data_IF_036662601518
#
_entry.id   IF_036662601518
#
_cell.length_a   1.000
_cell.length_b   1.000
_cell.length_c   1.000
_cell.angle_alpha   90.00
_cell.angle_beta   90.00
_cell.angle_gamma   90.00
#
_symmetry.space_group_name_H-M   'P 1'
#
loop_
_entity.id
_entity.type
_entity.pdbx_description
1 polymer ?
#
# COMPACT_ATOMS: atom_id res chain seq x y z
N UNK A 1 19.76 18.71 2.93
CA UNK A 1 19.74 19.74 3.83
C UNK A 1 21.35 20.48 3.37
N UNK A 2 21.47 21.68 3.60
CA UNK A 2 22.78 22.11 3.45
C UNK A 2 23.50 22.54 4.86
N UNK A 3 24.09 22.48 5.09
CA UNK A 3 24.81 23.23 6.45
C UNK A 3 25.91 24.30 6.23
N UNK A 4 25.94 25.81 6.93
CA UNK A 4 26.68 26.67 6.98
C UNK A 4 27.59 26.49 8.30
N UNK A 5 28.80 26.29 8.31
CA UNK A 5 30.03 26.82 9.30
C UNK A 5 29.90 28.17 9.27
N UNK A 6 30.22 29.02 9.73
CA UNK A 6 30.71 30.18 9.73
C UNK A 6 32.04 30.51 11.20
N UNK A 7 33.08 31.47 10.90
CA UNK A 7 34.21 31.84 11.86
C UNK A 7 33.37 33.09 13.01
N UNK A 8 34.44 33.46 13.63
CA UNK A 8 34.21 34.05 14.82
C UNK A 8 34.77 35.70 14.26
N UNK A 9 35.77 35.87 13.10
CA UNK A 9 36.59 37.12 12.62
C UNK A 9 35.29 38.50 12.16
N UNK A 10 36.20 39.08 12.41
CA UNK A 10 35.30 40.37 11.78
C UNK A 10 35.39 40.53 10.43
N UNK A 11 35.70 40.00 9.58
CA UNK A 11 35.51 39.44 8.17
C UNK A 11 35.45 37.77 8.04
N UNK A 12 34.10 37.36 8.29
CA UNK A 12 34.09 36.01 8.51
C UNK A 12 34.35 35.28 7.03
N UNK A 13 34.63 33.93 7.35
CA UNK A 13 34.47 32.82 6.08
C UNK A 13 33.60 31.91 6.19
N UNK A 14 32.97 31.55 4.95
CA UNK A 14 31.77 30.98 4.91
C UNK A 14 32.11 29.07 4.27
N UNK A 15 31.90 27.88 5.43
CA UNK A 15 32.09 26.78 4.86
C UNK A 15 30.33 26.22 4.51
N UNK A 16 30.53 25.31 3.49
CA UNK A 16 29.25 24.69 3.45
C UNK A 16 29.54 23.01 2.90
N UNK A 17 28.52 22.67 3.93
CA UNK A 17 28.09 20.97 3.25
C UNK A 17 26.91 20.96 3.16
N UNK A 18 26.83 19.32 2.27
CA UNK A 18 25.32 18.98 1.84
C UNK A 18 25.23 17.59 3.07
N UNK A 19 24.43 17.39 3.33
CA UNK A 19 24.11 16.42 4.23
C UNK A 19 22.96 15.88 3.37
N UNK A 20 22.93 13.96 3.13
CA UNK A 20 22.18 13.49 2.65
C UNK A 20 21.67 12.83 3.41
N UNK A 21 20.10 12.82 4.10
CA UNK A 21 18.96 11.81 4.97
C UNK A 21 18.45 10.85 3.89
N UNK A 22 18.31 10.06 4.04
CA UNK A 22 17.48 8.60 3.93
C UNK A 22 17.01 7.95 4.77
N UNK A 23 15.50 8.57 5.29
CA UNK A 23 14.93 7.61 6.44
C UNK A 23 14.50 6.58 6.20
N UNK A 24 14.56 5.69 6.73
CA UNK A 24 13.88 4.10 6.49
C UNK A 24 12.93 3.98 7.04
N UNK A 25 11.92 3.09 5.92
CA UNK A 25 10.82 3.15 6.57
C UNK A 25 9.79 2.08 7.47
N UNK A 26 9.27 2.53 8.06
CA UNK A 26 8.86 1.59 9.32
C UNK A 26 7.40 1.33 8.83
N UNK A 27 6.84 0.50 9.51
CA UNK A 27 4.95 -0.34 9.34
C UNK A 27 4.42 0.59 10.30
N UNK A 28 3.93 1.88 9.99
CA UNK A 28 2.83 2.57 10.47
C UNK A 28 1.62 3.38 9.68
N UNK A 29 1.58 2.64 8.59
CA UNK A 29 0.25 2.26 7.87
C UNK A 29 -0.12 1.06 8.15
N UNK A 30 -1.64 1.11 8.13
CA UNK A 30 -2.45 -0.73 7.93
C UNK A 30 -3.18 -0.59 6.17
N UNK A 31 -3.14 -1.88 6.13
CA UNK A 31 -3.86 -1.70 4.68
C UNK A 31 -5.33 -1.47 4.67
N UNK A 32 -6.21 -0.94 4.11
CA UNK A 32 -6.99 0.06 4.11
C UNK A 32 -8.03 -1.14 2.54
N UNK A 33 -8.91 -1.23 2.94
CA UNK A 33 -9.93 -1.94 1.66
C UNK A 33 -10.44 -0.68 0.89
N UNK A 34 -10.66 -0.73 -0.13
CA UNK A 34 -11.06 0.25 -1.55
C UNK A 34 -13.07 0.51 -1.18
N UNK A 35 -13.77 -0.94 -0.90
CA UNK A 35 -14.87 -0.91 0.06
C UNK A 35 -14.90 -1.38 1.13
N UNK A 36 -15.81 -1.06 2.03
CA UNK A 36 -16.75 -1.63 3.70
C UNK A 36 -17.17 -2.95 2.76
N UNK A 37 -17.76 -3.35 1.97
CA UNK A 37 -18.81 -4.34 2.15
C UNK A 37 -18.32 -4.57 0.15
N UNK A 38 -18.32 -6.03 -0.25
CA UNK A 38 -18.28 -6.87 -1.51
C UNK A 38 -19.40 -7.21 -1.40
N UNK A 39 -20.53 -7.51 -2.35
CA UNK A 39 -21.09 -8.02 -3.24
C UNK A 39 -20.79 -8.73 -4.57
N UNK A 40 -21.21 -9.89 -4.35
CA UNK A 40 -21.10 -10.88 -6.03
C UNK A 40 -22.11 -11.94 -6.00
N UNK A 41 -22.38 -11.86 -7.37
CA UNK A 41 -23.38 -12.62 -7.47
C UNK A 41 -22.83 -14.38 -8.24
N UNK A 42 -23.60 -15.47 -8.18
CA UNK A 42 -22.85 -16.61 -8.45
C UNK A 42 -24.10 -17.03 -8.99
N UNK A 43 -24.34 -18.06 -10.44
CA UNK A 43 -25.44 -18.93 -10.91
C UNK A 43 -25.72 -20.35 -10.28
N UNK A 44 -26.53 -20.48 -9.59
CA UNK A 44 -27.21 -21.68 -9.20
C UNK A 44 -26.26 -23.29 -9.42
N UNK A 45 -25.81 -23.06 -10.91
CA UNK A 45 -25.74 -24.29 -11.43
C UNK A 45 -24.00 -23.94 -12.23
N UNK A 46 -23.41 -22.97 -11.52
CA UNK A 46 -21.87 -22.46 -11.18
C UNK A 46 -21.38 -24.10 -10.86
N UNK A 47 -19.86 -24.52 -11.61
CA UNK A 47 -18.97 -25.71 -11.27
C UNK A 47 -18.60 -25.00 -10.16
N UNK A 48 -17.83 -25.72 -9.72
CA UNK A 48 -16.56 -25.55 -8.48
C UNK A 48 -15.07 -24.97 -9.37
N UNK A 49 -14.80 -24.01 -8.96
CA UNK A 49 -13.56 -23.41 -9.77
C UNK A 49 -14.15 -22.46 -10.37
N UNK A 50 -15.64 -22.46 -11.07
CA UNK A 50 -16.10 -21.43 -11.99
C UNK A 50 -15.31 -20.10 -11.99
N UNK A 51 -14.76 -19.57 -12.92
CA UNK A 51 -14.02 -18.53 -13.12
C UNK A 51 -14.64 -18.12 -14.22
N UNK A 52 -15.75 -17.22 -14.26
CA UNK A 52 -16.29 -16.61 -15.68
C UNK A 52 -15.27 -16.11 -16.40
N UNK A 53 -15.23 -16.49 -17.83
CA UNK A 53 -14.63 -15.80 -18.55
C UNK A 53 -14.41 -14.20 -19.32
N UNK A 54 -13.34 -13.68 -18.94
CA UNK A 54 -13.98 -12.00 -19.49
C UNK A 54 -14.85 -11.82 -20.73
N UNK A 55 -14.95 -13.11 -21.44
CA UNK A 55 -15.79 -12.55 -22.93
C UNK A 55 -17.23 -12.30 -22.83
N UNK A 56 -17.83 -13.27 -21.72
CA UNK A 56 -19.64 -12.74 -21.19
C UNK A 56 -19.58 -11.87 -19.79
N UNK A 57 -20.30 -10.95 -19.99
CA UNK A 57 -19.78 -9.76 -19.02
C UNK A 57 -20.95 -9.96 -17.56
N UNK A 58 -19.82 -11.19 -17.13
CA UNK A 58 -20.44 -11.43 -16.11
C UNK A 58 -19.02 -11.36 -15.03
N UNK A 59 -19.24 -10.54 -13.92
CA UNK A 59 -17.91 -10.29 -13.44
C UNK A 59 -17.67 -11.67 -12.52
N UNK A 60 -16.55 -11.40 -11.94
CA UNK A 60 -15.79 -12.60 -11.02
C UNK A 60 -16.63 -12.04 -9.61
N UNK A 61 -17.03 -13.84 -8.70
CA UNK A 61 -17.90 -13.67 -8.05
C UNK A 61 -17.56 -12.39 -6.72
N UNK A 62 -16.30 -11.96 -6.55
CA UNK A 62 -15.89 -10.59 -6.18
C UNK A 62 -14.13 -10.48 -6.08
N UNK A 63 -13.96 -9.07 -6.28
CA UNK A 63 -12.46 -8.71 -6.15
C UNK A 63 -12.46 -7.99 -4.90
N UNK A 64 -11.07 -8.51 -4.11
CA UNK A 64 -10.62 -7.67 -2.83
C UNK A 64 -9.43 -6.94 -3.24
N UNK A 65 -9.74 -5.18 -3.13
CA UNK A 65 -8.68 -4.72 -2.91
C UNK A 65 -8.42 -3.96 -2.10
N UNK A 66 -6.72 -4.06 -1.39
CA UNK A 66 -6.47 -3.14 -0.76
C UNK A 66 -4.80 -2.36 -0.72
N UNK A 67 -5.18 -1.11 -0.35
CA UNK A 67 -4.07 -0.38 -0.72
C UNK A 67 -3.55 0.04 1.07
N UNK A 68 -2.11 -0.20 1.32
CA UNK A 68 -0.97 -0.53 2.25
C UNK A 68 -0.10 0.90 1.69
N UNK A 69 0.10 2.18 2.35
CA UNK A 69 0.85 3.32 2.04
C UNK A 69 2.54 2.71 2.38
N UNK A 70 2.84 1.96 2.98
CA UNK A 70 4.34 1.81 3.68
C UNK A 70 5.03 0.98 2.13
N UNK A 71 5.86 1.21 2.61
CA UNK A 71 7.19 0.31 1.43
C UNK A 71 7.54 -1.18 1.55
N UNK A 72 7.53 -1.53 0.16
CA UNK A 72 8.18 -3.19 -0.14
C UNK A 72 7.14 -4.06 0.96
N UNK A 73 8.21 -4.70 1.66
CA UNK A 73 7.42 -5.40 2.83
C UNK A 73 6.49 -5.29 3.75
N UNK A 74 6.58 -3.96 4.12
CA UNK A 74 5.47 -3.56 4.86
C UNK A 74 4.12 -3.02 4.14
N UNK A 75 4.29 -3.28 3.07
CA UNK A 75 2.72 -2.95 2.14
C UNK A 75 2.62 -3.99 1.69
N UNK A 76 3.09 -5.31 1.82
CA UNK A 76 2.80 -6.48 1.87
C UNK A 76 1.48 -7.11 2.28
N UNK A 77 0.92 -7.64 1.85
CA UNK A 77 -0.95 -7.81 2.24
C UNK A 77 -1.07 -9.47 2.21
N UNK A 78 -1.29 -10.04 3.04
CA UNK A 78 -1.98 -11.48 2.59
C UNK A 78 -3.50 -11.24 3.16
N UNK A 79 -4.58 -12.02 2.63
CA UNK A 79 -5.97 -12.22 3.01
C UNK A 79 -6.28 -13.58 3.32
N UNK A 80 -7.55 -13.71 4.29
CA UNK A 80 -8.09 -14.69 4.51
C UNK A 80 -9.72 -14.34 5.13
N UNK A 81 -10.58 -15.22 4.84
CA UNK A 81 -11.68 -15.01 5.55
C UNK A 81 -11.99 -15.84 6.61
N UNK A 82 -12.14 -14.59 7.52
CA UNK A 82 -11.95 -15.28 9.15
C UNK A 82 -13.28 -15.45 9.95
N UNK A 83 -14.42 -15.56 8.70
CA UNK A 83 -16.00 -16.04 9.11
C UNK A 83 -16.63 -15.63 8.17
N UNK A 84 -17.81 -17.25 8.38
CA UNK A 84 -19.54 -17.03 7.44
C UNK A 84 -20.25 -17.38 8.43
N UNK A 85 -21.06 -16.60 8.16
CA UNK A 85 -22.47 -16.48 8.87
C UNK A 85 -22.97 -18.15 8.71
N UNK A 86 -23.60 -18.71 9.84
CA UNK A 86 -23.69 -19.97 10.16
C UNK A 86 -25.35 -20.27 9.32
#
# INVERSE_FOLDING_TARGET
FTVEALDEDEEPQKGYTNIKVKPLDINDNKPIFDTDRLTGEVFEHSSPGWFCPIRDNCPVIAVVITNDFDFMENASVDYEIVSSPS
#
